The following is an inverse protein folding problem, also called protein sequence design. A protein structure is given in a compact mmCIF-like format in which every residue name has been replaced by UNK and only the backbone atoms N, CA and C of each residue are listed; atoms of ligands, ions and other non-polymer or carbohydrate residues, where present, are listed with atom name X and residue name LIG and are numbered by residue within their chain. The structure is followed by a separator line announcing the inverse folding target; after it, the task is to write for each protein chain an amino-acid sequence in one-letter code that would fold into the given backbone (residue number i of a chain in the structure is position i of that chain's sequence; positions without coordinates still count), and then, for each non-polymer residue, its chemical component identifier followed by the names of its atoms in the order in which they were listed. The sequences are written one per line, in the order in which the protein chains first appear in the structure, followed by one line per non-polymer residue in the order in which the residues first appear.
data_IF_830666865214
#
_entry.id   IF_830666865214
#
_cell.length_a   1.000
_cell.length_b   1.000
_cell.length_c   1.000
_cell.angle_alpha   90.00
_cell.angle_beta   90.00
_cell.angle_gamma   90.00
#
_symmetry.space_group_name_H-M   'P 1'
#
loop_
_entity.id
_entity.type
_entity.pdbx_description
1 polymer ?
#
# COMPACT_ATOMS: atom_id res chain seq x y z
N UNK A 1 -16.06 13.50 20.37
CA UNK A 1 -16.03 12.38 19.58
C UNK A 1 -14.73 12.84 18.97
N UNK A 2 -13.19 12.34 19.28
CA UNK A 2 -12.01 12.79 19.25
C UNK A 2 -11.42 11.95 18.03
N UNK A 3 -10.93 12.43 17.07
CA UNK A 3 -10.33 11.51 16.02
C UNK A 3 -8.79 11.03 16.13
N UNK A 4 -8.46 9.82 16.35
CA UNK A 4 -7.54 9.31 16.88
C UNK A 4 -6.13 10.21 16.12
N UNK A 5 -5.37 10.40 16.65
CA UNK A 5 -3.99 10.96 15.83
C UNK A 5 -3.34 9.69 14.78
N UNK A 6 -3.34 10.04 13.06
CA UNK A 6 -2.75 9.13 12.27
C UNK A 6 -1.36 9.27 12.36
N UNK A 7 -0.93 7.83 13.00
CA UNK A 7 0.50 8.09 12.84
C UNK A 7 0.84 7.44 11.21
N UNK A 8 1.84 8.23 10.58
CA UNK A 8 2.06 8.13 9.22
C UNK A 8 3.29 7.04 9.55
N UNK A 9 3.23 5.77 8.73
CA UNK A 9 4.18 4.62 9.21
C UNK A 9 5.35 4.85 8.19
N UNK A 10 5.23 5.03 6.53
CA UNK A 10 6.07 5.51 5.92
C UNK A 10 5.80 6.43 4.86
N UNK A 11 6.14 7.02 3.74
CA UNK A 11 6.32 7.86 2.94
C UNK A 11 7.17 7.60 1.62
N UNK A 12 7.16 7.87 0.81
CA UNK A 12 7.84 7.68 -0.55
C UNK A 12 8.45 8.93 -0.51
N UNK A 13 9.37 9.71 -0.28
CA UNK A 13 9.81 10.44 -0.48
C UNK A 13 10.36 10.76 -2.14
N UNK A 14 11.01 9.72 -2.38
CA UNK A 14 11.74 10.12 -3.92
C UNK A 14 10.68 9.87 -4.74
N UNK A 15 9.37 9.50 -4.69
CA UNK A 15 8.16 9.75 -5.56
C UNK A 15 8.03 11.04 -5.51
N UNK A 16 7.79 12.12 -4.72
CA UNK A 16 7.75 13.52 -4.84
C UNK A 16 9.00 13.95 -5.44
N UNK A 17 10.15 13.52 -5.38
CA UNK A 17 11.18 14.42 -6.28
C UNK A 17 11.66 14.37 -7.61
N UNK A 18 11.19 12.79 -7.91
CA UNK A 18 11.20 12.15 -9.28
C UNK A 18 9.89 12.80 -9.88
N UNK A 19 8.69 12.71 -9.37
CA UNK A 19 7.55 13.19 -10.09
C UNK A 19 6.68 13.85 -9.62
N UNK A 20 5.98 15.00 -10.43
CA UNK A 20 5.43 15.95 -10.33
C UNK A 20 3.51 15.37 -10.13
N UNK A 21 3.36 15.35 -8.56
CA UNK A 21 1.93 14.88 -8.33
C UNK A 21 0.89 15.42 -8.91
N UNK A 22 0.06 15.12 -9.56
CA UNK A 22 -1.09 15.62 -10.12
C UNK A 22 -2.15 15.85 -9.34
N UNK A 23 -2.92 14.87 -8.75
CA UNK A 23 -3.81 14.48 -7.77
C UNK A 23 -3.40 12.77 -6.78
N UNK A 24 -3.78 13.07 -5.66
CA UNK A 24 -3.89 12.25 -4.11
C UNK A 24 -5.25 11.41 -4.20
N UNK A 25 -5.83 10.35 -3.82
CA UNK A 25 -6.23 9.45 -3.52
C UNK A 25 -5.93 8.78 -2.77
N UNK A 26 -7.20 8.38 -1.28
CA UNK A 26 -7.13 7.77 -0.70
C UNK A 26 -7.96 6.00 -0.77
N UNK A 27 -6.78 4.88 -0.32
CA UNK A 27 -7.36 4.05 -0.77
C UNK A 27 -7.15 2.54 0.56
N UNK A 28 -7.82 2.06 1.00
CA UNK A 28 -7.69 0.91 1.82
C UNK A 28 -6.57 -0.17 1.21
N UNK A 29 -5.52 -0.49 2.03
CA UNK A 29 -4.61 -2.17 1.41
C UNK A 29 -5.46 -3.08 1.84
N UNK A 30 -6.06 -4.51 1.14
CA UNK A 30 -5.82 -5.63 1.82
C UNK A 30 -4.35 -6.02 2.43
N UNK A 31 -4.42 -6.24 4.13
CA UNK A 31 -3.13 -6.80 4.54
C UNK A 31 -3.33 -8.59 5.02
N UNK A 32 -2.74 -9.14 5.48
CA UNK A 32 -2.06 -10.13 6.39
C UNK A 32 -2.32 -9.84 7.74
N UNK A 33 -2.44 -10.13 8.83
CA UNK A 33 -2.03 -10.00 10.38
C UNK A 33 -1.07 -10.25 10.91
N UNK A 34 0.07 -11.21 9.56
CA UNK A 34 1.46 -10.50 9.97
C UNK A 34 2.32 -9.46 9.62
N UNK A 35 1.72 -9.26 8.33
CA UNK A 35 1.95 -7.52 8.18
C UNK A 35 1.82 -6.65 8.36
N UNK A 36 0.26 -6.72 9.12
CA UNK A 36 -0.13 -5.36 10.28
C UNK A 36 0.92 -5.67 11.10
N UNK A 37 1.33 -6.45 12.00
CA UNK A 37 2.58 -6.20 12.55
C UNK A 37 3.64 -5.76 12.15
N UNK A 38 4.24 -6.62 11.19
CA UNK A 38 5.30 -5.91 10.71
C UNK A 38 5.14 -4.18 10.55
N UNK A 39 4.21 -3.75 9.73
CA UNK A 39 3.84 -2.25 9.59
C UNK A 39 3.53 -1.58 11.08
N UNK A 40 3.26 -1.86 12.08
CA UNK A 40 3.29 -1.40 13.13
C UNK A 40 4.66 -0.88 14.03
N UNK A 41 5.68 -2.11 13.35
CA UNK A 41 6.76 -1.63 13.85
C UNK A 41 7.85 -1.17 12.74
N UNK A 42 7.14 -0.39 11.39
CA UNK A 42 7.88 0.64 11.29
C UNK A 42 8.71 -0.12 9.88
N UNK A 43 8.64 -2.14 9.62
CA UNK A 43 9.38 -2.17 8.87
C UNK A 43 8.82 -2.57 7.23
N UNK A 44 8.83 -1.09 6.52
CA UNK A 44 7.68 -1.22 5.21
C UNK A 44 8.84 -0.24 4.49
N UNK A 45 9.20 -0.93 3.35
CA UNK A 45 9.87 0.33 2.38
C UNK A 45 8.60 0.37 0.89
N UNK A 46 8.09 1.56 0.70
CA UNK A 46 7.69 1.76 -0.77
C UNK A 46 8.62 2.22 -1.80
N UNK A 47 9.81 2.50 -1.86
CA UNK A 47 10.48 3.37 -2.57
C UNK A 47 10.05 2.86 -4.33
N UNK A 48 10.21 1.31 -4.79
CA UNK A 48 9.84 1.13 -5.73
C UNK A 48 8.84 0.43 -6.09
N UNK A 49 7.33 0.74 -5.46
CA UNK A 49 6.43 -0.03 -5.03
C UNK A 49 5.63 1.26 -6.44
N UNK A 50 4.89 0.52 -7.22
CA UNK A 50 3.68 1.84 -8.15
C UNK A 50 2.07 0.59 -7.90
N UNK A 51 1.11 1.11 -8.80
CA UNK A 51 -0.33 0.67 -8.04
C UNK A 51 -0.64 0.12 -10.04
N UNK A 52 -1.02 -1.22 -10.34
CA UNK A 52 -1.11 -1.21 -11.31
C UNK A 52 -2.95 -2.19 -11.80
N UNK A 53 -3.63 -1.30 -12.53
CA UNK A 53 -4.41 -2.25 -13.10
C UNK A 53 -4.72 -3.67 -13.01
N UNK A 54 -4.97 -5.12 -12.45
CA UNK A 54 -5.41 -6.55 -13.11
C UNK A 54 -6.98 -6.46 -13.28
N UNK A 55 -7.16 -7.20 -14.34
CA UNK A 55 -8.88 -7.85 -14.31
C UNK A 55 -9.98 -6.97 -13.54
N UNK A 56 -9.38 -5.08 -13.69
CA UNK A 56 -10.34 -4.30 -13.01
C UNK A 56 -10.42 -4.08 -11.81
N UNK A 57 -9.59 -4.22 -11.01
CA UNK A 57 -8.56 -4.14 -9.67
C UNK A 57 -7.55 -3.20 -9.57
N UNK A 58 -7.16 -2.85 -9.00
CA UNK A 58 -5.93 -2.03 -8.50
C UNK A 58 -5.23 -2.72 -7.43
N UNK A 59 -4.20 -2.86 -7.54
CA UNK A 59 -3.06 -3.57 -7.06
C UNK A 59 -1.76 -2.84 -7.49
N UNK A 60 -1.14 -3.35 -6.17
CA UNK A 60 0.25 -2.63 -5.72
C UNK A 60 1.20 -3.25 -5.48
N UNK A 61 1.92 -2.93 -6.40
CA UNK A 61 2.99 -4.14 -7.03
C UNK A 61 4.40 -3.58 -6.14
N UNK A 62 5.46 -4.40 -6.19
CA UNK A 62 6.65 -4.18 -5.45
C UNK A 62 6.74 -3.11 -4.06
N UNK A 63 5.74 -3.22 -3.33
CA UNK A 63 5.67 -3.51 -1.62
C UNK A 63 6.76 -4.22 -0.98
N UNK A 64 7.50 -3.72 -0.15
CA UNK A 64 8.62 -4.53 0.59
C UNK A 64 8.21 -4.11 1.62
N UNK A 65 7.83 -5.70 2.23
CA UNK A 65 7.11 -5.79 3.97
C UNK A 65 7.78 -6.34 4.46
N UNK A 66 8.69 -6.17 5.32
CA UNK A 66 9.69 -7.41 5.87
C UNK A 66 8.95 -8.16 7.09
N UNK A 67 9.14 -10.01 7.01
CA UNK A 67 8.56 -10.76 7.46
C UNK A 67 9.13 -10.42 8.89
N UNK A 68 7.56 -10.67 9.64
CA UNK A 68 7.50 -10.35 10.92
C UNK A 68 8.21 -11.58 11.77
N UNK A 69 9.29 -11.79 12.85
CA UNK A 69 10.56 -12.62 13.05
C UNK A 69 9.83 -13.32 13.95
N UNK A 70 8.93 -12.77 15.05
CA UNK A 70 7.64 -13.72 15.94
C UNK A 70 6.41 -14.75 15.33
N UNK A 71 6.22 -14.23 14.15
CA UNK A 71 5.46 -15.34 13.19
C UNK A 71 5.75 -16.35 13.46
N UNK A 72 4.69 -17.22 13.95
CA UNK A 72 5.11 -19.24 13.84
C UNK A 72 4.26 -19.45 12.45
N UNK A 73 3.38 -19.04 11.96
CA UNK A 73 2.90 -19.92 11.27
C UNK A 73 2.21 -19.51 9.56
N UNK A 74 2.28 -18.18 9.32
CA UNK A 74 2.16 -17.49 8.03
C UNK A 74 2.97 -16.01 8.02
N UNK A 75 4.35 -16.92 6.86
CA UNK A 75 5.27 -15.97 6.28
C UNK A 75 4.86 -15.45 4.69
N UNK A 76 3.88 -14.57 4.54
CA UNK A 76 3.97 -14.12 3.02
C UNK A 76 5.20 -13.58 2.58
N UNK A 77 4.83 -13.66 1.03
CA UNK A 77 6.30 -13.45 0.51
C UNK A 77 6.45 -12.08 1.14
N UNK A 78 7.65 -11.36 1.59
CA UNK A 78 7.98 -9.56 1.70
C UNK A 78 7.09 -9.11 0.36
N UNK A 79 7.19 -9.49 -0.70
CA UNK A 79 7.22 -8.57 -2.35
C UNK A 79 5.67 -9.24 -2.89
N UNK A 80 4.82 -9.41 -1.83
CA UNK A 80 3.47 -10.14 -2.74
C UNK A 80 3.02 -8.61 -3.00
N UNK A 81 2.14 -8.65 -4.10
CA UNK A 81 0.81 -7.72 -4.32
C UNK A 81 0.14 -7.94 -3.48
N UNK A 82 -0.50 -6.66 -3.63
CA UNK A 82 -1.54 -6.25 -2.73
C UNK A 82 -2.80 -5.36 -2.87
N UNK A 83 -3.85 -6.22 -2.65
CA UNK A 83 -4.93 -5.57 -3.64
C UNK A 83 -5.53 -3.85 -3.05
N UNK A 84 -5.80 -2.99 -3.79
CA UNK A 84 -5.84 -1.70 -3.00
C UNK A 84 -7.50 -1.36 -3.37
N UNK A 85 -8.01 -1.30 -1.94
CA UNK A 85 -9.67 -1.38 -2.30
C UNK A 85 -10.20 0.20 -2.32
N UNK A 86 -10.52 0.57 -3.29
CA UNK A 86 -11.53 1.70 -3.67
C UNK A 86 -12.57 1.97 -3.93
N UNK A 87 -13.15 2.69 -4.21
CA UNK A 87 -14.63 2.95 -4.53
C UNK A 87 -14.94 2.45 -6.52
N UNK A 88 -15.93 1.90 -6.65
CA UNK A 88 -15.58 1.11 -7.76
C UNK A 88 -15.86 2.87 -8.99
N UNK A 89 -16.40 3.97 -8.49
CA UNK A 89 -15.99 5.12 -9.17
C UNK A 89 -15.08 5.82 -9.31
N UNK A 90 -14.42 5.76 -8.48
CA UNK A 90 -12.92 6.15 -8.40
C UNK A 90 -11.98 5.11 -9.19
N UNK A 91 -12.04 3.86 -8.94
CA UNK A 91 -11.32 2.91 -9.44
C UNK A 91 -11.97 3.31 -11.54
N UNK A 92 -12.98 3.23 -11.95
CA UNK A 92 -13.31 3.93 -13.01
C UNK A 92 -12.72 5.41 -13.62
N UNK A 93 -12.67 6.32 -12.67
CA UNK A 93 -12.39 7.63 -13.23
C UNK A 93 -10.24 7.22 -13.11
N UNK A 94 -9.52 6.64 -12.66
CA UNK A 94 -8.57 6.24 -12.43
C UNK A 94 -8.25 5.67 -14.15
N UNK A 95 -9.35 4.71 -14.26
CA UNK A 95 -8.70 3.67 -15.48
C UNK A 95 -8.79 4.58 -16.61
N UNK A 96 -9.55 5.46 -16.92
CA UNK A 96 -9.61 6.52 -17.73
C UNK A 96 -8.83 7.30 -17.79
N UNK A 97 -7.86 7.44 -16.70
CA UNK A 97 -6.82 9.20 -16.15
C UNK A 97 -5.39 8.40 -16.45
N UNK A 98 -5.46 7.17 -16.79
CA UNK A 98 -4.14 5.99 -16.95
C UNK A 98 -4.57 5.59 -18.60
#
# INVERSE_FOLDING_TARGET
MTNPPIRVVTNNKKARHDYHIIDTIEAGIALKGSEVKSIREGKVNLQDAYARFKKGELWLIGMHISPYKQAAFEQPDPRRDRKLLLHKRELKRLFRKT
#
